data_IF_861840663793
#
_entry.id   IF_861840663793
#
_cell.length_a   1.000
_cell.length_b   1.000
_cell.length_c   1.000
_cell.angle_alpha   90.00
_cell.angle_beta   90.00
_cell.angle_gamma   90.00
#
_symmetry.space_group_name_H-M   'P 1'
#
loop_
_entity.id
_entity.type
_entity.pdbx_description
1 polymer ?
#
# COMPACT_ATOMS: atom_id res chain seq x y z
N UNK A 1 -8.93 1.76 -15.39
CA UNK A 1 -9.54 2.57 -14.14
C UNK A 1 -11.23 2.41 -13.52
N UNK A 2 -11.04 2.02 -12.04
CA UNK A 2 -12.30 1.56 -11.60
C UNK A 2 -12.57 2.50 -10.46
N UNK A 3 -13.70 2.88 -9.92
CA UNK A 3 -14.25 3.52 -8.92
C UNK A 3 -15.11 2.91 -7.64
N UNK A 4 -14.35 2.90 -6.76
CA UNK A 4 -15.53 1.79 -5.82
C UNK A 4 -15.16 2.63 -4.39
N UNK A 5 -16.47 2.17 -3.71
CA UNK A 5 -16.49 2.69 -2.46
C UNK A 5 -16.15 1.67 -1.21
N UNK A 6 -15.50 2.00 -0.18
CA UNK A 6 -15.16 0.99 1.10
C UNK A 6 -15.62 2.55 2.68
N UNK A 7 -16.65 1.84 2.71
CA UNK A 7 -17.40 2.59 3.68
C UNK A 7 -17.57 4.10 3.36
N UNK A 8 -16.53 4.91 3.92
CA UNK A 8 -16.86 6.53 3.54
C UNK A 8 -15.56 6.99 2.44
N UNK A 9 -15.24 5.71 1.98
CA UNK A 9 -13.68 6.64 1.55
C UNK A 9 -14.27 6.21 0.06
N UNK A 10 -14.45 7.36 -1.05
CA UNK A 10 -14.13 6.75 -2.29
C UNK A 10 -12.75 6.70 -3.11
N UNK A 11 -12.56 5.78 -3.77
CA UNK A 11 -11.47 4.84 -3.90
C UNK A 11 -11.27 5.07 -5.45
N UNK A 12 -10.39 5.47 -6.37
CA UNK A 12 -10.22 5.80 -7.50
C UNK A 12 -9.03 4.63 -7.88
N UNK A 13 -9.38 3.03 -8.42
CA UNK A 13 -8.37 2.43 -8.62
C UNK A 13 -7.85 2.72 -10.19
N UNK A 14 -6.30 2.69 -10.12
CA UNK A 14 -5.85 2.99 -11.63
C UNK A 14 -4.80 1.59 -11.48
N UNK A 15 -5.25 0.84 -12.59
CA UNK A 15 -4.52 -0.13 -13.15
C UNK A 15 -3.23 0.06 -13.84
N UNK A 16 -2.22 -0.32 -13.36
CA UNK A 16 -1.27 0.35 -14.40
C UNK A 16 -0.23 -1.17 -14.72
N UNK A 17 -0.06 -1.46 -16.31
CA UNK A 17 0.65 -2.43 -16.89
C UNK A 17 2.07 -3.03 -16.03
N UNK A 18 1.81 -4.28 -15.81
CA UNK A 18 3.24 -4.20 -14.82
C UNK A 18 4.27 -5.09 -15.86
N UNK A 19 4.44 -4.81 -17.01
CA UNK A 19 5.50 -5.08 -17.72
C UNK A 19 6.58 -3.68 -18.04
N UNK A 20 7.97 -4.04 -18.11
CA UNK A 20 9.02 -3.28 -18.07
C UNK A 20 9.38 -1.65 -19.38
N UNK A 21 7.70 -2.44 -20.28
CA UNK A 21 8.32 -1.54 -21.52
C UNK A 21 7.42 -0.11 -21.27
N UNK A 22 6.24 -0.11 -20.13
CA UNK A 22 5.11 0.88 -19.89
C UNK A 22 6.17 1.76 -18.80
N UNK A 23 7.45 1.83 -18.62
CA UNK A 23 7.92 2.89 -17.54
C UNK A 23 7.17 4.65 -17.76
N UNK A 24 7.11 4.51 -18.66
CA UNK A 24 7.11 6.10 -18.72
C UNK A 24 5.32 6.98 -18.61
N UNK A 25 4.16 5.69 -18.53
CA UNK A 25 3.56 5.88 -18.42
C UNK A 25 2.94 4.99 -17.33
N UNK A 26 3.55 4.69 -16.41
CA UNK A 26 3.93 4.19 -15.19
C UNK A 26 4.67 5.29 -14.20
N UNK A 27 5.12 5.95 -14.63
CA UNK A 27 5.75 7.17 -14.22
C UNK A 27 4.56 8.65 -13.77
N UNK A 28 4.30 8.71 -14.92
CA UNK A 28 2.63 9.27 -14.65
C UNK A 28 2.00 9.15 -14.16
N UNK A 29 1.46 7.71 -13.74
CA UNK A 29 0.53 7.59 -13.16
C UNK A 29 1.20 7.86 -11.45
N UNK A 30 2.63 7.12 -10.84
CA UNK A 30 3.00 7.36 -10.14
C UNK A 30 2.44 8.66 -9.02
N UNK A 31 3.09 9.62 -10.14
CA UNK A 31 2.74 11.20 -9.77
C UNK A 31 1.39 11.95 -8.80
N UNK A 32 0.62 10.94 -9.01
CA UNK A 32 -1.17 11.50 -8.73
C UNK A 32 -1.60 10.01 -7.97
N UNK A 33 -0.95 9.27 -7.49
CA UNK A 33 -1.02 8.31 -6.35
C UNK A 33 -1.26 8.83 -5.18
N UNK A 34 -2.06 8.42 -4.31
CA UNK A 34 -2.00 9.01 -2.98
C UNK A 34 -1.42 7.47 -2.05
N UNK A 35 -2.05 6.54 -2.42
CA UNK A 35 -1.42 5.31 -2.28
C UNK A 35 -0.85 4.44 -3.54
N UNK A 36 -0.39 3.24 -3.28
CA UNK A 36 -0.04 1.76 -3.98
C UNK A 36 -0.23 0.62 -3.35
N UNK A 37 -0.38 0.42 -4.22
CA UNK A 37 -1.03 -1.86 -3.56
C UNK A 37 0.06 -2.61 -4.99
N UNK A 38 1.24 -2.72 -4.10
CA UNK A 38 2.42 -3.61 -5.02
C UNK A 38 1.92 -5.30 -4.58
N UNK A 39 1.58 -5.60 -5.12
CA UNK A 39 1.06 -7.32 -5.93
C UNK A 39 2.20 -7.95 -6.10
N UNK A 40 2.58 -8.91 -5.05
CA UNK A 40 3.88 -9.79 -5.44
C UNK A 40 3.69 -11.31 -5.33
N UNK A 41 3.92 -12.35 -6.24
CA UNK A 41 3.52 -13.61 -6.59
C UNK A 41 4.52 -14.37 -5.26
N UNK A 42 3.70 -14.96 -4.63
CA UNK A 42 4.26 -15.08 -3.40
C UNK A 42 5.05 -16.87 -3.72
N UNK A 43 4.89 -17.46 -4.90
CA UNK A 43 5.63 -18.63 -5.02
C UNK A 43 7.31 -17.72 -5.86
N UNK A 44 6.87 -16.85 -6.22
CA UNK A 44 8.20 -16.14 -7.07
C UNK A 44 9.24 -15.22 -6.11
N UNK A 45 8.72 -14.64 -4.48
CA UNK A 45 8.94 -13.52 -4.16
C UNK A 45 9.60 -11.95 -4.91
N UNK A 46 10.58 -11.79 -4.58
CA UNK A 46 10.95 -10.31 -4.91
C UNK A 46 12.01 -10.69 -6.22
N UNK A 47 11.19 -10.17 -6.98
CA UNK A 47 11.72 -10.26 -8.25
C UNK A 47 11.83 -8.98 -9.02
N UNK A 48 13.36 -8.77 -10.04
CA UNK A 48 14.32 -8.03 -10.47
C UNK A 48 13.50 -6.42 -11.19
N UNK A 49 11.71 -6.93 -11.19
CA UNK A 49 10.96 -5.82 -11.73
C UNK A 49 10.33 -5.22 -10.09
N UNK A 50 10.30 -5.87 -9.44
CA UNK A 50 9.62 -5.85 -8.58
C UNK A 50 10.70 -4.50 -7.59
N UNK A 51 11.85 -4.76 -7.43
CA UNK A 51 13.20 -3.50 -7.02
C UNK A 51 12.47 -2.74 -7.47
N UNK A 52 12.94 -2.65 -9.27
CA UNK A 52 12.25 -1.24 -10.25
C UNK A 52 11.08 -0.54 -9.42
N UNK A 53 10.26 -1.16 -9.49
CA UNK A 53 8.71 -0.37 -8.67
C UNK A 53 9.27 0.07 -7.24
N UNK A 54 10.05 -0.95 -6.95
CA UNK A 54 9.66 -0.19 -5.28
C UNK A 54 10.88 1.07 -5.38
N UNK A 55 11.68 0.88 -5.93
CA UNK A 55 12.81 2.03 -6.12
C UNK A 55 11.56 3.25 -6.94
N UNK A 56 11.07 3.37 -7.55
CA UNK A 56 10.16 4.49 -7.72
C UNK A 56 9.25 4.60 -6.78
N UNK A 57 8.50 3.65 -6.23
CA UNK A 57 7.43 4.23 -5.11
C UNK A 57 8.01 4.73 -4.45
N UNK A 58 9.61 4.55 -3.34
CA UNK A 58 10.19 5.45 -2.69
C UNK A 58 10.45 6.77 -3.17
N UNK A 59 11.21 6.90 -4.50
CA UNK A 59 11.45 8.16 -5.14
C UNK A 59 10.16 9.19 -5.25
N UNK A 60 9.14 8.36 -5.19
CA UNK A 60 7.91 9.49 -5.61
C UNK A 60 7.58 9.60 -4.25
N UNK A 61 7.72 8.93 -3.22
CA UNK A 61 7.39 9.16 -1.47
C UNK A 61 5.91 8.65 -1.10
N UNK A 62 5.61 7.36 -2.34
CA UNK A 62 3.69 6.75 -2.05
C UNK A 62 3.82 5.68 -1.34
N UNK A 63 3.15 5.93 -0.53
CA UNK A 63 2.39 5.06 0.78
C UNK A 63 2.50 3.98 0.10
N UNK A 64 2.58 2.61 0.60
CA UNK A 64 2.88 1.55 -0.33
C UNK A 64 1.84 0.49 0.84
N UNK A 65 0.97 -0.49 0.54
CA UNK A 65 0.80 -1.47 1.00
C UNK A 65 0.76 -3.04 -0.29
N UNK A 66 1.22 -4.10 0.78
CA UNK A 66 1.94 -5.08 -0.24
C UNK A 66 1.11 -6.49 -0.10
N UNK A 67 0.35 -6.90 -1.26
CA UNK A 67 -0.36 -8.13 -1.27
C UNK A 67 0.55 -9.24 -1.96
N UNK A 68 0.43 -10.03 -0.91
CA UNK A 68 0.96 -11.30 -1.69
C UNK A 68 0.03 -12.34 -1.71
N UNK A 69 0.24 -12.47 -3.22
CA UNK A 69 -0.47 -13.06 -4.08
C UNK A 69 -0.16 -14.95 -4.40
N UNK A 70 -1.28 -15.49 -4.52
CA UNK A 70 -0.89 -16.83 -4.85
C UNK A 70 -0.41 -17.44 -3.73
N UNK A 71 -0.83 -17.35 -2.69
CA UNK A 71 -0.32 -18.23 -1.86
C UNK A 71 -0.63 -20.03 -1.42
N UNK A 72 -1.89 -20.00 -2.39
CA UNK A 72 -2.18 -21.74 -2.32
C UNK A 72 -1.17 -22.32 -3.28
N UNK A 73 -0.31 -21.88 -3.96
CA UNK A 73 0.33 -22.49 -4.60
C UNK A 73 1.69 -23.59 -3.82
N UNK A 74 1.94 -24.66 -4.61
CA UNK A 74 2.71 -25.60 -3.38
C UNK A 74 4.06 -25.11 -3.22
N UNK A 75 4.56 -25.07 -2.04
CA UNK A 75 6.27 -24.68 -2.06
C UNK A 75 6.29 -23.19 -1.66
N UNK A 76 4.93 -22.41 -1.39
CA UNK A 76 4.71 -20.99 -0.67
C UNK A 76 5.48 -20.83 0.65
N UNK A 77 5.52 -20.20 1.35
CA UNK A 77 5.80 -20.19 2.12
C UNK A 77 5.79 -18.77 3.09
N UNK A 78 5.33 -17.97 4.06
CA UNK A 78 4.72 -17.42 4.51
C UNK A 78 5.80 -16.20 5.06
N UNK A 79 6.29 -17.17 5.72
CA UNK A 79 8.12 -16.58 6.88
C UNK A 79 8.98 -16.61 5.74
N UNK A 80 9.51 -17.06 4.77
CA UNK A 80 9.97 -16.94 3.94
C UNK A 80 10.09 -16.03 3.03
N UNK A 81 8.72 -15.74 2.51
CA UNK A 81 8.38 -15.02 1.49
C UNK A 81 8.39 -13.07 2.38
N UNK A 82 7.97 -13.21 3.14
CA UNK A 82 8.25 -12.24 4.45
C UNK A 82 9.39 -11.64 4.49
N UNK A 83 10.81 -12.72 5.19
CA UNK A 83 11.94 -12.44 5.22
C UNK A 83 12.78 -11.79 3.71
N UNK A 84 12.27 -12.16 2.76
CA UNK A 84 12.48 -11.94 1.17
C UNK A 84 12.11 -10.32 1.41
N UNK A 85 10.93 -9.77 1.60
CA UNK A 85 10.52 -8.69 1.50
C UNK A 85 11.56 -7.87 2.45
N UNK A 86 11.44 -8.06 3.32
CA UNK A 86 12.34 -7.55 4.52
C UNK A 86 14.03 -6.94 4.02
N UNK A 87 14.43 -8.16 3.52
CA UNK A 87 15.92 -8.08 3.19
C UNK A 87 15.94 -7.16 1.83
N UNK A 88 15.46 -7.28 0.86
CA UNK A 88 15.64 -7.16 -0.08
C UNK A 88 14.44 -5.48 -0.65
N UNK A 89 13.27 -5.48 -0.34
CA UNK A 89 12.74 -3.93 0.08
C UNK A 89 13.05 -3.18 1.01
N UNK A 90 12.16 -3.65 2.29
CA UNK A 90 12.59 -2.26 3.57
C UNK A 90 12.19 -3.38 4.34
N UNK A 91 12.99 -3.21 5.41
CA UNK A 91 13.01 -3.94 6.97
C UNK A 91 11.65 -3.20 8.04
N UNK A 92 10.98 -2.43 7.47
CA UNK A 92 9.07 -2.12 7.63
C UNK A 92 8.27 -2.55 6.93
N UNK A 93 8.90 -4.04 5.90
CA UNK A 93 7.67 -4.66 5.64
C UNK A 93 7.24 -5.59 6.90
N UNK A 94 6.14 -5.55 7.29
CA UNK A 94 5.43 -6.26 8.11
C UNK A 94 4.23 -7.03 7.99
N UNK A 95 3.74 -8.23 8.56
CA UNK A 95 2.80 -9.04 8.29
C UNK A 95 1.08 -8.16 9.53
N UNK A 96 0.44 -7.97 8.15
CA UNK A 96 -0.61 -7.50 8.95
C UNK A 96 -1.79 -8.31 8.62
N UNK A 97 -1.88 -9.36 8.45
CA UNK A 97 -2.80 -10.78 8.33
C UNK A 97 -3.50 -10.97 9.36
N UNK A 98 -2.61 -10.68 10.61
CA UNK A 98 -3.09 -10.36 12.14
C UNK A 98 -2.41 -9.56 12.38
N UNK A 99 -2.91 -9.28 13.65
CA UNK A 99 -2.78 -8.02 14.62
C UNK A 99 -2.28 -8.72 16.09
N UNK A 100 -1.06 -9.27 16.03
CA UNK A 100 -0.74 -10.07 17.00
C UNK A 100 0.53 -9.39 17.92
N UNK A 101 0.63 -9.60 19.22
CA UNK A 101 1.71 -8.73 20.00
C UNK A 101 2.94 -9.09 19.16
N UNK A 102 3.61 -10.68 18.05
CA UNK A 102 4.48 -9.64 17.82
C UNK A 102 4.50 -9.13 16.34
N UNK A 103 3.34 -9.01 16.01
CA UNK A 103 3.13 -7.74 14.95
C UNK A 103 3.29 -6.05 16.03
N UNK A 104 2.68 -6.38 16.77
CA UNK A 104 2.98 -4.77 17.50
C UNK A 104 4.00 -4.69 17.84
N UNK A 105 5.15 -5.63 18.60
CA UNK A 105 6.57 -5.12 18.92
C UNK A 105 7.29 -5.34 17.16
N UNK A 106 6.97 -5.70 16.67
CA UNK A 106 7.55 -5.46 14.80
C UNK A 106 7.20 -3.89 14.52
N UNK A 107 6.06 -3.28 14.62
CA UNK A 107 5.74 -2.15 14.38
C UNK A 107 6.24 -1.23 15.36
N UNK A 108 6.32 -1.12 16.58
CA UNK A 108 6.93 -0.21 17.53
C UNK A 108 8.62 -0.43 16.97
N UNK A 109 9.21 -1.38 16.48
CA UNK A 109 10.61 -1.25 16.36
C UNK A 109 11.15 -0.26 15.33
N UNK A 110 9.55 0.24 14.58
CA UNK A 110 10.07 0.98 13.42
C UNK A 110 10.01 2.59 13.82
N UNK A 111 9.55 2.90 14.81
CA UNK A 111 9.32 4.22 15.24
C UNK A 111 9.36 4.86 16.64
N UNK A 112 9.83 6.01 17.10
CA UNK A 112 10.01 5.54 18.91
C UNK A 112 8.87 6.30 19.28
N UNK A 113 8.06 6.46 18.50
CA UNK A 113 6.62 7.23 18.88
C UNK A 113 5.82 5.40 19.22
N UNK A 114 5.58 5.09 18.63
CA UNK A 114 5.02 3.50 18.45
C UNK A 114 5.97 2.61 19.37
N UNK A 115 7.08 2.70 19.80
CA UNK A 115 7.71 2.50 20.50
C UNK A 115 7.45 2.19 22.17
N UNK A 116 7.22 4.04 22.16
CA UNK A 116 6.66 4.42 24.25
C UNK A 116 5.55 3.57 24.12
N UNK A 117 4.82 4.16 22.77
CA UNK A 117 3.14 3.40 23.25
C UNK A 117 3.00 1.80 23.72
N UNK A 118 3.97 1.29 23.03
CA UNK A 118 3.58 -0.62 23.48
C UNK A 118 4.51 -1.01 24.06
N UNK A 119 5.57 -0.25 25.13
CA UNK A 119 6.07 -0.25 26.44
C UNK A 119 4.93 0.16 27.70
N UNK A 120 4.27 1.06 27.13
CA UNK A 120 3.14 1.45 28.04
C UNK A 120 1.50 0.83 28.03
N UNK A 121 1.52 -0.37 26.73
CA UNK A 121 0.31 -0.79 26.64
C UNK A 121 0.37 -2.25 26.02
N UNK A 122 1.38 -2.51 25.49
CA UNK A 122 1.44 -3.69 24.82
C UNK A 122 1.07 -3.91 23.35
N UNK A 123 0.34 -2.74 22.77
CA UNK A 123 0.06 -2.17 21.77
C UNK A 123 0.45 -0.63 21.47
N UNK A 124 0.18 -0.47 19.60
CA UNK A 124 0.76 0.88 19.52
C UNK A 124 -0.83 1.02 18.85
N UNK A 125 -1.16 2.77 19.12
CA UNK A 125 -2.47 3.07 18.98
C UNK A 125 -2.36 2.77 17.19
N UNK A 126 -3.67 3.18 16.44
CA UNK A 126 -4.03 2.58 15.07
C UNK A 126 -3.79 4.03 14.39
N UNK A 127 -3.93 5.15 15.02
CA UNK A 127 -3.70 6.52 14.37
C UNK A 127 -2.16 6.41 14.20
N UNK A 128 -0.81 6.06 15.13
CA UNK A 128 -0.23 6.21 15.38
C UNK A 128 0.78 5.06 13.53
N UNK A 129 0.24 3.78 13.85
CA UNK A 129 0.16 2.85 12.58
C UNK A 129 -0.23 3.47 11.15
N UNK A 130 -1.07 4.20 10.85
CA UNK A 130 -1.91 4.66 10.24
C UNK A 130 -0.95 6.04 9.55
N UNK A 131 -0.44 6.70 10.11
CA UNK A 131 0.83 7.70 10.52
C UNK A 131 2.09 7.02 9.80
N UNK A 132 2.26 6.07 10.26
CA UNK A 132 3.31 5.53 10.23
C UNK A 132 3.66 4.95 8.86
N UNK A 133 2.27 4.50 8.19
CA UNK A 133 2.44 3.88 6.81
C UNK A 133 1.98 5.15 5.81
N UNK A 134 1.83 6.47 6.39
CA UNK A 134 1.59 7.14 5.61
C UNK A 134 3.10 8.09 5.19
N UNK A 135 3.72 8.02 6.48
CA UNK A 135 4.87 8.48 6.09
C UNK A 135 5.98 6.99 5.81
N UNK A 136 5.46 6.04 5.16
CA UNK A 136 6.50 5.26 5.15
C UNK A 136 7.56 4.33 5.89
N UNK A 137 7.29 4.41 7.14
CA UNK A 137 7.80 3.55 8.46
C UNK A 137 7.72 2.23 7.94
N UNK A 138 6.52 2.07 7.40
CA UNK A 138 5.87 0.69 7.89
C UNK A 138 4.91 0.80 6.79
N UNK A 139 5.18 -0.57 6.26
CA UNK A 139 4.87 -1.14 5.11
C UNK A 139 3.89 -2.53 5.02
N UNK A 140 2.19 -2.51 5.32
CA UNK A 140 1.61 -3.61 5.90
C UNK A 140 1.56 -4.32 4.20
N UNK A 141 1.59 -5.70 4.92
CA UNK A 141 1.82 -6.92 3.66
C UNK A 141 0.56 -7.89 4.53
N UNK A 142 0.20 -8.53 3.72
CA UNK A 142 -1.03 -9.14 3.56
C UNK A 142 -1.25 -10.50 2.44
N UNK A 143 -1.33 -12.14 2.93
CA UNK A 143 -1.36 -12.98 2.06
C UNK A 143 -2.01 -13.59 2.20
N UNK A 144 -2.64 -13.75 0.59
CA UNK A 144 -3.78 -14.53 -0.01
C UNK A 144 -3.53 -15.07 -1.06
N UNK A 145 -4.62 -15.27 -1.78
CA UNK A 145 -4.86 -15.86 -3.27
C UNK A 145 -6.57 -15.11 -3.67
N UNK A 146 -6.03 -14.07 -4.56
CA UNK A 146 -7.10 -13.34 -5.71
C UNK A 146 -7.90 -14.48 -5.80
N UNK A 147 -7.73 -15.46 -6.40
CA UNK A 147 -8.25 -16.36 -7.48
C UNK A 147 -9.45 -16.90 -6.56
N UNK A 148 -9.22 -17.11 -4.93
CA UNK A 148 -9.84 -17.62 -4.13
C UNK A 148 -10.17 -17.07 -3.41
N UNK A 149 -10.12 -15.17 -3.42
CA UNK A 149 -11.16 -14.88 -2.85
C UNK A 149 -10.38 -14.96 -1.15
N UNK A 150 -9.40 -15.86 -0.73
CA UNK A 150 -8.84 -15.47 0.53
C UNK A 150 -7.79 -14.86 0.95
N UNK A 151 -7.55 -13.66 2.02
CA UNK A 151 -6.88 -12.77 2.44
C UNK A 151 -7.15 -11.67 1.57
N UNK A 152 -8.10 -11.40 0.98
CA UNK A 152 -8.68 -10.12 -0.03
C UNK A 152 -9.50 -9.45 0.81
N UNK A 153 -10.32 -9.41 1.90
CA UNK A 153 -11.20 -9.21 2.35
C UNK A 153 -10.47 -8.39 3.56
N UNK A 154 -9.63 -9.21 4.09
CA UNK A 154 -8.57 -8.45 4.81
C UNK A 154 -7.71 -7.44 4.68
N UNK A 155 -7.39 -7.80 3.96
CA UNK A 155 -6.47 -6.59 3.20
C UNK A 155 -7.73 -5.54 2.93
N UNK A 156 -8.64 -5.54 2.23
CA UNK A 156 -9.25 -4.71 1.92
C UNK A 156 -10.02 -3.93 3.16
N UNK A 157 -10.03 -4.66 4.33
CA UNK A 157 -10.62 -3.84 5.52
C UNK A 157 -9.89 -2.65 5.99
N UNK A 158 -8.68 -3.55 6.09
CA UNK A 158 -7.48 -2.86 6.85
C UNK A 158 -6.74 -1.65 5.61
N UNK A 159 -6.72 -1.96 5.08
CA UNK A 159 -6.25 -0.81 3.69
C UNK A 159 -7.07 0.42 4.05
N UNK A 160 -8.48 0.09 4.19
CA UNK A 160 -9.97 1.06 4.02
C UNK A 160 -9.85 1.73 5.20
N UNK A 161 -9.25 1.08 6.89
CA UNK A 161 -8.88 1.69 7.95
C UNK A 161 -7.65 2.27 8.08
N UNK A 162 -6.65 2.06 7.75
CA UNK A 162 -5.69 2.72 7.84
C UNK A 162 -5.89 4.15 6.82
N UNK A 163 -6.28 4.09 5.74
CA UNK A 163 -6.15 5.08 4.69
C UNK A 163 -7.34 6.39 5.15
N UNK A 164 -8.67 5.61 5.43
CA UNK A 164 -9.80 6.77 6.40
C UNK A 164 -8.82 7.66 7.60
N UNK A 165 -8.41 6.81 8.72
CA UNK A 165 -7.33 7.30 9.57
C UNK A 165 -7.18 8.84 8.88
N UNK A 166 -6.01 8.44 8.15
CA UNK A 166 -4.74 9.24 7.95
C UNK A 166 -5.43 10.33 7.39
N UNK A 167 -6.77 10.32 6.50
CA UNK A 167 -6.93 11.65 5.91
C UNK A 167 -7.37 12.39 6.56
N UNK A 168 -8.08 11.25 7.94
CA UNK A 168 -8.67 12.58 8.84
C UNK A 168 -7.93 12.89 9.60
N UNK A 169 -6.75 12.59 9.74
CA UNK A 169 -5.76 13.27 10.58
C UNK A 169 -5.28 14.39 9.82
N UNK A 170 -5.06 14.48 8.29
CA UNK A 170 -4.91 15.17 7.74
C UNK A 170 -5.50 16.43 7.10
N UNK A 171 -6.98 15.97 7.30
CA UNK A 171 -7.97 16.77 6.93
C UNK A 171 -7.84 18.06 7.86
N UNK A 172 -7.48 17.91 9.50
CA UNK A 172 -7.64 18.74 10.64
C UNK A 172 -7.01 20.43 10.39
N UNK A 173 -6.31 20.02 8.99
CA UNK A 173 -5.96 21.40 9.07
C UNK A 173 -6.15 22.22 7.91
N UNK A 174 -7.26 21.80 6.56
CA UNK A 174 -7.89 22.64 5.83
C UNK A 174 -8.54 23.80 5.92
N UNK A 175 -7.64 24.80 6.25
CA UNK A 175 -8.10 25.91 5.44
C UNK A 175 -8.19 25.93 4.20
N UNK A 176 -9.51 26.79 3.48
CA UNK A 176 -10.03 27.30 2.12
C UNK A 176 -9.24 26.99 1.29
N UNK A 177 -8.82 25.98 0.52
CA UNK A 177 -7.51 25.99 -0.47
C UNK A 177 -8.60 26.03 -1.54
N UNK A 178 -7.90 26.41 -2.71
CA UNK A 178 -8.36 27.47 -4.21
C UNK A 178 -8.19 25.62 -4.67
N UNK A 179 -9.02 25.80 -5.80
CA UNK A 179 -9.65 24.29 -6.57
C UNK A 179 -7.79 24.54 -7.20
N UNK A 180 -7.00 23.10 -7.40
CA UNK A 180 -6.08 22.34 -7.84
C UNK A 180 -6.41 21.08 -8.48
N UNK A 181 -5.60 21.27 -9.70
CA UNK A 181 -5.65 19.90 -10.28
C UNK A 181 -4.78 19.38 -10.92
N UNK A 182 -4.07 18.19 -11.06
CA UNK A 182 -3.08 17.93 -11.89
C UNK A 182 -3.60 16.84 -13.01
N UNK A 183 -3.12 17.13 -14.36
CA UNK A 183 -3.44 16.36 -15.48
C UNK A 183 -2.42 15.05 -15.56
N UNK A 184 -2.99 13.66 -15.39
CA UNK A 184 -2.17 12.65 -15.96
C UNK A 184 -2.29 12.05 -16.80
N UNK A 185 -3.51 11.72 -17.32
CA UNK A 185 -3.77 11.48 -18.72
C UNK A 185 -5.08 12.39 -19.52
N UNK A 186 -4.29 12.41 -21.22
CA UNK A 186 -5.32 12.76 -22.23
C UNK A 186 -6.07 11.68 -22.76
N UNK A 187 -7.32 11.37 -22.23
CA UNK A 187 -7.91 10.19 -23.58
C UNK A 187 -9.49 11.02 -24.37
N UNK A 188 -9.59 9.94 -24.93
CA UNK A 188 -10.59 10.64 -26.14
C UNK A 188 -12.06 9.57 -25.60
N UNK A 189 -13.08 10.31 -25.35
CA UNK A 189 -14.42 9.63 -25.28
C UNK A 189 -14.68 9.21 -26.81
N UNK A 190 -16.04 7.79 -26.86
CA UNK A 190 -16.03 7.34 -28.10
C UNK A 190 -17.05 7.93 -28.94
N UNK A 191 -17.00 9.69 -28.78
CA UNK A 191 -17.62 10.66 -29.14
C UNK A 191 -16.83 11.17 -30.28
N UNK A 192 -15.18 11.23 -29.89
CA UNK A 192 -14.11 12.23 -29.86
C UNK A 192 -13.96 12.99 -29.47
N UNK A 193 -14.76 13.64 -28.42
CA UNK A 193 -14.34 14.56 -27.01
C UNK A 193 -13.01 14.29 -26.11
N UNK A 194 -12.16 15.42 -26.19
CA UNK A 194 -11.24 15.08 -25.44
C UNK A 194 -11.47 15.06 -24.06
N UNK A 195 -10.88 14.32 -23.05
CA UNK A 195 -10.98 14.35 -21.72
C UNK A 195 -9.75 13.79 -21.07
N UNK A 196 -9.66 14.71 -19.76
CA UNK A 196 -8.60 15.17 -19.49
C UNK A 196 -8.38 15.17 -17.66
#
# INVERSE_FOLDING_TARGET
QAELKMGNLGITLLDTPGHVDFSAEMERTLQVLDYAILVINGADGVQGHTRTLWSLLKRYQIPTFIFINKMDQVGTDKAKVLADLQNRLDEGCIDFSEMSEETYDSIAMCDEKAMEEYLESEKVEENTIAEMIGSRKVYPCYFGSALKIEGVQEFMDGMSAYIGRNEQINNTDTGTCDFGAKVFKISRDPSGGRLT
#
